data_IF_162007216109
#
_entry.id   IF_162007216109
#
_cell.length_a   1.000
_cell.length_b   1.000
_cell.length_c   1.000
_cell.angle_alpha   90.00
_cell.angle_beta   90.00
_cell.angle_gamma   90.00
#
_symmetry.space_group_name_H-M   'P 1'
#
loop_
_entity.id
_entity.type
_entity.pdbx_description
1 polymer ?
#
# COMPACT_ATOMS: atom_id res chain seq x y z
N UNK A 1 13.69 22.56 -7.07
CA UNK A 1 12.16 22.42 -7.42
C UNK A 1 11.87 21.36 -8.63
N UNK A 2 10.89 20.71 -8.85
CA UNK A 2 10.59 20.08 -9.92
C UNK A 2 10.02 20.67 -10.58
N UNK A 3 10.32 20.90 -11.72
CA UNK A 3 9.91 21.53 -13.22
C UNK A 3 7.97 20.67 -13.67
N UNK A 4 8.52 19.51 -14.06
CA UNK A 4 7.12 18.95 -14.55
C UNK A 4 6.97 17.78 -13.77
N UNK A 5 5.88 17.56 -12.97
CA UNK A 5 5.63 16.08 -12.29
C UNK A 5 4.37 15.52 -13.39
N UNK A 6 4.40 13.92 -13.22
CA UNK A 6 3.44 12.91 -14.24
C UNK A 6 3.01 12.26 -13.13
N UNK A 7 1.95 12.49 -12.75
CA UNK A 7 0.89 12.05 -11.48
C UNK A 7 0.33 10.57 -12.33
N UNK A 8 1.03 9.41 -12.09
CA UNK A 8 0.85 7.98 -12.01
C UNK A 8 -0.57 7.61 -11.31
N UNK A 9 -1.69 7.89 -11.30
CA UNK A 9 -3.20 8.04 -10.70
C UNK A 9 -3.85 8.38 -11.38
N UNK A 10 -4.91 8.17 -10.99
CA UNK A 10 -6.82 8.58 -11.58
C UNK A 10 -7.27 9.36 -10.62
N UNK A 11 -8.55 10.31 -11.17
CA UNK A 11 -9.58 10.41 -10.06
C UNK A 11 -9.27 11.01 -9.14
N UNK A 12 -9.83 11.42 -8.49
CA UNK A 12 -9.38 12.50 -7.46
C UNK A 12 -7.93 12.88 -6.90
N UNK A 13 -7.60 11.78 -6.76
CA UNK A 13 -6.43 11.20 -6.05
C UNK A 13 -5.19 12.14 -7.25
N UNK A 14 -5.42 12.27 -8.48
CA UNK A 14 -4.49 12.75 -9.43
C UNK A 14 -4.90 14.22 -9.69
N UNK A 15 -6.43 14.53 -9.73
CA UNK A 15 -6.92 16.23 -9.58
C UNK A 15 -6.22 16.84 -8.11
N UNK A 16 -6.27 16.07 -6.87
CA UNK A 16 -5.55 16.74 -5.87
C UNK A 16 -3.53 16.35 -6.06
N UNK A 17 -3.39 15.95 -7.19
CA UNK A 17 -2.23 15.93 -6.84
C UNK A 17 -1.94 17.24 -7.91
N UNK A 18 -2.21 17.15 -9.00
CA UNK A 18 -2.13 18.33 -10.22
C UNK A 18 -2.56 19.57 -9.48
N UNK A 19 -3.23 19.86 -8.77
CA UNK A 19 -3.37 20.89 -7.68
C UNK A 19 -2.27 21.46 -6.82
N UNK A 20 -1.87 20.48 -5.62
CA UNK A 20 -0.35 20.83 -5.17
C UNK A 20 1.07 21.20 -6.56
N UNK A 21 1.19 20.16 -7.07
CA UNK A 21 1.80 20.43 -8.23
C UNK A 21 1.76 21.69 -8.95
N UNK A 22 1.02 22.51 -9.17
CA UNK A 22 0.51 23.93 -9.52
C UNK A 22 0.73 24.62 -8.67
N UNK A 23 0.26 24.67 -7.60
CA UNK A 23 0.90 25.59 -6.12
C UNK A 23 2.45 25.76 -5.90
N UNK A 24 2.81 24.46 -6.28
CA UNK A 24 4.54 24.50 -6.15
C UNK A 24 4.86 25.25 -7.31
N UNK A 25 4.69 25.34 -8.45
CA UNK A 25 5.10 26.19 -9.51
C UNK A 25 5.75 25.12 -10.55
N UNK A 26 4.58 23.60 -10.47
CA UNK A 26 5.23 22.61 -11.41
C UNK A 26 4.27 22.62 -12.43
N UNK A 27 4.39 22.37 -13.67
CA UNK A 27 3.87 21.38 -14.83
C UNK A 27 3.23 20.03 -14.39
N UNK A 28 2.16 19.64 -14.86
CA UNK A 28 1.49 18.46 -14.32
C UNK A 28 1.38 17.02 -15.92
N UNK A 29 1.42 15.93 -15.80
CA UNK A 29 1.40 15.39 -16.73
C UNK A 29 0.24 14.08 -15.85
N UNK A 30 -0.72 14.24 -16.71
CA UNK A 30 -2.16 12.71 -16.66
C UNK A 30 -1.83 12.02 -17.41
N UNK A 31 -2.25 10.87 -16.84
CA UNK A 31 -1.93 9.17 -17.75
C UNK A 31 -3.39 9.04 -17.54
N UNK A 32 -3.43 8.39 -18.61
CA UNK A 32 -5.15 7.31 -19.00
C UNK A 32 -5.03 6.63 -19.38
N UNK A 33 -5.88 5.53 -19.87
CA UNK A 33 -5.97 4.53 -20.72
C UNK A 33 -7.13 4.55 -21.40
N UNK A 34 -7.84 4.61 -22.67
CA UNK A 34 -8.70 4.77 -23.12
C UNK A 34 -10.12 4.96 -22.76
N UNK A 35 -10.02 4.13 -21.56
CA UNK A 35 -12.24 3.82 -21.08
C UNK A 35 -11.81 5.86 -20.35
N UNK A 36 -10.95 5.92 -19.87
CA UNK A 36 -10.48 6.70 -18.99
C UNK A 36 -11.04 8.37 -19.29
N UNK A 37 -10.65 8.27 -21.34
CA UNK A 37 -10.01 9.46 -22.01
C UNK A 37 -11.32 10.61 -21.87
N UNK A 38 -12.32 10.41 -20.96
CA UNK A 38 -13.20 11.44 -21.09
C UNK A 38 -13.27 11.61 -19.35
N UNK A 39 -12.70 11.32 -18.59
CA UNK A 39 -12.08 11.50 -17.36
C UNK A 39 -11.68 12.88 -16.55
N UNK A 40 -12.12 13.33 -15.38
CA UNK A 40 -11.97 14.90 -14.78
C UNK A 40 -10.58 14.76 -15.06
N UNK A 41 -9.78 14.08 -14.30
CA UNK A 41 -8.38 14.39 -14.09
C UNK A 41 -7.55 14.40 -15.45
N UNK A 42 -8.09 13.91 -16.54
CA UNK A 42 -7.20 14.20 -17.74
C UNK A 42 -7.12 15.52 -18.17
N UNK A 43 -8.15 15.88 -17.92
CA UNK A 43 -8.38 17.38 -18.28
C UNK A 43 -8.27 18.78 -17.56
N UNK A 44 -7.99 18.52 -16.15
CA UNK A 44 -7.18 18.79 -14.84
C UNK A 44 -5.71 19.21 -14.85
N UNK A 45 -4.97 18.27 -15.76
CA UNK A 45 -3.72 18.69 -16.34
C UNK A 45 -3.32 19.45 -17.20
N UNK A 46 -2.25 19.73 -17.20
CA UNK A 46 -1.24 20.74 -18.41
C UNK A 46 -1.70 19.98 -19.80
N UNK A 47 -0.81 18.22 -19.28
CA UNK A 47 -0.51 17.90 -20.71
C UNK A 47 -1.05 16.16 -20.29
N UNK A 48 -1.56 15.71 -21.03
CA UNK A 48 -2.09 13.90 -20.92
C UNK A 48 -2.28 13.00 -21.93
N UNK A 49 -1.54 12.08 -21.46
CA UNK A 49 -0.83 10.69 -22.46
C UNK A 49 -2.02 9.59 -22.26
N UNK A 50 -2.07 8.83 -23.42
CA UNK A 50 -2.57 7.59 -23.46
C UNK A 50 -1.75 6.36 -22.75
N UNK A 51 -2.64 5.59 -21.92
CA UNK A 51 -1.30 4.67 -21.48
C UNK A 51 -1.93 3.14 -21.84
N UNK A 52 -1.36 2.51 -22.46
CA UNK A 52 -1.77 1.09 -23.10
C UNK A 52 -1.14 0.27 -22.40
N UNK A 53 -1.85 -1.05 -21.64
CA UNK A 53 -2.06 -2.46 -21.35
C UNK A 53 -2.50 -3.65 -21.60
N UNK A 54 -2.17 -5.04 -22.78
CA UNK A 54 -3.36 -5.97 -22.54
C UNK A 54 -4.25 -6.23 -21.44
N UNK A 55 -5.35 -6.09 -21.70
CA UNK A 55 -6.39 -6.74 -20.27
C UNK A 55 -7.53 -6.01 -20.04
N UNK A 56 -7.36 -4.89 -19.06
CA UNK A 56 -7.96 -4.41 -18.74
C UNK A 56 -7.32 -2.51 -18.32
N UNK A 57 -8.52 -1.69 -18.10
CA UNK A 57 -7.84 -0.04 -17.77
C UNK A 57 -7.18 0.28 -16.63
N UNK A 58 -7.56 -1.27 -15.72
CA UNK A 58 -6.76 -0.64 -14.31
C UNK A 58 -5.34 -2.02 -14.62
N UNK A 59 -4.69 -2.23 -15.69
CA UNK A 59 -3.66 -3.11 -15.57
C UNK A 59 -2.71 -2.16 -16.29
N UNK A 60 -2.92 -0.73 -17.12
CA UNK A 60 -2.30 0.35 -17.76
C UNK A 60 -1.44 1.15 -16.74
N UNK A 61 -2.80 1.73 -15.87
CA UNK A 61 -2.24 2.25 -14.62
C UNK A 61 -0.79 1.21 -13.63
N UNK A 62 -1.27 0.18 -13.67
CA UNK A 62 0.20 -0.88 -12.98
C UNK A 62 1.44 -1.14 -13.84
N UNK A 63 1.22 -0.24 -15.50
CA UNK A 63 2.24 -0.72 -15.82
C UNK A 63 3.39 -0.01 -15.80
N UNK A 64 4.59 -0.31 -15.24
CA UNK A 64 5.63 0.70 -14.83
C UNK A 64 6.40 0.41 -16.23
N UNK A 65 6.22 0.66 -17.54
CA UNK A 65 6.89 0.88 -18.82
C UNK A 65 6.00 1.81 -19.28
N UNK A 66 4.76 1.85 -19.02
CA UNK A 66 3.91 2.94 -20.03
C UNK A 66 4.06 4.27 -18.83
N UNK A 67 4.59 4.24 -17.24
CA UNK A 67 5.09 5.07 -17.10
C UNK A 67 5.83 6.06 -17.25
N UNK A 68 6.89 4.92 -17.03
CA UNK A 68 8.35 5.51 -17.83
C UNK A 68 8.55 6.33 -18.78
N UNK A 69 7.94 5.18 -19.86
CA UNK A 69 7.54 6.07 -21.39
C UNK A 69 6.96 7.60 -21.26
N UNK A 70 5.72 7.85 -20.74
CA UNK A 70 5.31 8.78 -20.64
C UNK A 70 6.46 10.06 -20.07
N UNK A 71 6.59 9.94 -19.24
CA UNK A 71 7.92 10.63 -18.70
C UNK A 71 8.67 11.42 -18.97
N UNK A 72 9.20 10.47 -20.03
CA UNK A 72 10.81 10.15 -20.96
C UNK A 72 9.68 11.15 -22.22
N UNK A 73 8.75 11.00 -22.37
CA UNK A 73 8.03 11.94 -23.70
C UNK A 73 7.84 12.95 -23.36
N UNK A 74 7.39 13.07 -21.79
CA UNK A 74 6.89 14.53 -21.43
C UNK A 74 7.99 15.68 -21.00
N UNK A 75 8.75 14.88 -20.42
CA UNK A 75 10.12 15.29 -19.97
C UNK A 75 9.74 15.69 -18.88
N UNK A 76 8.68 14.89 -18.01
CA UNK A 76 8.81 15.27 -16.64
C UNK A 76 10.15 14.42 -15.80
N UNK A 77 10.47 15.59 -14.40
CA UNK A 77 11.15 15.10 -13.82
C UNK A 77 10.76 14.38 -12.49
N UNK A 78 9.70 14.41 -12.50
CA UNK A 78 9.37 13.79 -10.68
C UNK A 78 8.13 13.23 -11.27
N UNK A 79 7.72 11.84 -10.85
CA UNK A 79 6.48 10.78 -10.74
C UNK A 79 6.41 10.93 -9.34
N UNK A 80 4.87 11.07 -9.25
CA UNK A 80 4.06 10.78 -8.35
C UNK A 80 2.49 10.02 -8.40
N UNK A 81 3.04 9.13 -7.52
CA UNK A 81 2.54 7.87 -7.65
C UNK A 81 1.06 7.77 -6.68
N UNK A 82 1.09 8.55 -6.11
CA UNK A 82 -0.31 8.92 -5.03
C UNK A 82 -0.37 7.99 -3.62
N UNK A 83 -1.08 7.14 -3.71
CA UNK A 83 -1.88 5.71 -2.98
C UNK A 83 -2.67 5.22 -3.65
N UNK A 84 -2.23 3.34 -3.90
CA UNK A 84 -2.76 2.34 -4.49
C UNK A 84 -2.27 2.52 -5.61
N UNK A 85 -2.63 1.71 -6.71
CA UNK A 85 -2.08 1.17 -7.36
C UNK A 85 -0.63 1.01 -7.57
N UNK A 86 0.78 1.45 -8.54
CA UNK A 86 1.97 1.63 -8.07
C UNK A 86 3.17 2.44 -7.45
N UNK A 87 2.06 2.94 -6.22
CA UNK A 87 2.49 3.98 -5.11
C UNK A 87 3.54 2.72 -3.83
N UNK A 88 3.00 1.69 -3.92
CA UNK A 88 3.56 0.62 -3.26
C UNK A 88 4.63 0.39 -3.98
N UNK A 89 5.16 0.06 -5.00
CA UNK A 89 5.75 -1.15 -6.22
C UNK A 89 7.36 -0.23 -6.41
N UNK A 90 7.74 -1.44 -5.88
CA UNK A 90 9.40 -0.61 -6.01
C UNK A 90 9.95 -0.96 -7.10
N UNK A 91 9.35 -1.48 -8.22
CA UNK A 91 10.26 -1.34 -9.39
C UNK A 91 9.70 -0.13 -9.86
N UNK A 92 8.71 0.37 -10.19
CA UNK A 92 8.43 1.90 -10.42
C UNK A 92 9.99 2.59 -10.03
N UNK A 93 9.58 2.68 -8.49
CA UNK A 93 10.70 3.74 -7.96
C UNK A 93 11.80 3.32 -8.14
N UNK A 94 12.21 2.02 -8.86
CA UNK A 94 13.84 1.67 -9.43
C UNK A 94 13.98 2.51 -11.21
N UNK A 95 12.99 1.98 -11.96
CA UNK A 95 13.00 2.41 -13.26
C UNK A 95 13.08 3.43 -13.05
N UNK A 96 12.07 5.21 -12.10
CA UNK A 96 12.39 6.03 -12.55
C UNK A 96 13.91 6.37 -11.80
N UNK A 97 14.12 6.26 -10.83
CA UNK A 97 15.93 6.35 -10.48
C UNK A 97 16.31 6.23 -11.47
N UNK A 98 16.74 5.14 -12.40
CA UNK A 98 17.83 4.56 -13.86
C UNK A 98 17.63 5.19 -14.87
N UNK A 99 16.44 5.65 -14.51
CA UNK A 99 15.86 6.91 -15.55
C UNK A 99 16.00 8.39 -15.63
N UNK A 100 16.92 8.50 -13.72
CA UNK A 100 17.03 10.33 -13.63
C UNK A 100 15.88 10.79 -13.18
N UNK A 101 15.17 10.03 -13.44
CA UNK A 101 13.48 10.61 -12.69
C UNK A 101 13.07 10.48 -11.26
N UNK A 102 12.96 11.63 -10.52
CA UNK A 102 12.39 11.70 -9.24
C UNK A 102 11.42 11.00 -8.68
N UNK A 103 11.28 9.70 -8.24
CA UNK A 103 10.41 9.23 -7.49
C UNK A 103 9.75 10.30 -6.37
N UNK A 104 8.85 10.55 -5.69
CA UNK A 104 8.22 11.11 -5.36
C UNK A 104 7.33 10.08 -4.02
N UNK A 105 7.85 9.29 -3.14
CA UNK A 105 7.89 8.41 -2.25
C UNK A 105 9.15 8.04 -1.53
N UNK A 106 9.14 6.76 -1.04
CA UNK A 106 10.26 6.10 -0.69
C UNK A 106 11.50 5.22 -1.77
N UNK A 107 12.58 5.19 -1.55
CA UNK A 107 13.54 4.36 -2.05
C UNK A 107 12.92 2.71 -2.15
N UNK A 108 13.63 2.23 -3.20
CA UNK A 108 13.08 0.95 -3.61
C UNK A 108 13.15 0.30 -2.35
N UNK A 109 13.98 -0.01 -2.07
CA UNK A 109 14.94 -0.98 -0.79
C UNK A 109 14.06 -0.63 0.13
N UNK A 110 13.77 0.79 0.85
CA UNK A 110 12.27 0.94 1.78
C UNK A 110 10.94 0.27 1.09
N UNK A 111 10.57 0.35 0.00
CA UNK A 111 9.21 -0.26 -0.42
C UNK A 111 9.16 -1.60 -0.13
N UNK A 112 10.49 -2.45 -1.01
CA UNK A 112 10.43 -3.67 -0.76
C UNK A 112 10.77 -4.04 0.75
N UNK A 113 11.51 -3.68 1.71
CA UNK A 113 11.20 -3.97 3.29
C UNK A 113 9.90 -3.71 3.50
N UNK A 114 9.29 -2.66 3.23
CA UNK A 114 8.02 -2.06 3.92
C UNK A 114 6.67 -3.02 3.40
N UNK A 115 7.18 -3.58 1.96
CA UNK A 115 5.87 -4.10 1.33
C UNK A 115 5.74 -5.72 1.75
N UNK A 116 6.63 -6.12 2.46
CA UNK A 116 7.01 -7.48 3.28
C UNK A 116 6.71 -7.06 4.77
N UNK A 117 5.40 -7.83 5.16
CA UNK A 117 4.93 -7.64 6.43
C UNK A 117 5.81 -8.19 7.64
N UNK A 118 6.40 -9.39 7.59
CA UNK A 118 7.49 -9.81 7.93
C UNK A 118 8.55 -8.79 8.24
N UNK A 119 9.39 -9.13 6.91
CA UNK A 119 10.31 -7.92 7.42
C UNK A 119 10.22 -6.29 7.67
N UNK A 120 9.26 -5.70 7.68
CA UNK A 120 8.59 -4.75 8.00
C UNK A 120 8.86 -4.38 9.80
N UNK A 121 8.11 -6.11 9.92
CA UNK A 121 7.90 -6.46 11.50
C UNK A 121 9.40 -6.31 12.31
N UNK A 122 9.63 -7.14 11.95
CA UNK A 122 11.39 -7.66 12.38
C UNK A 122 12.31 -5.87 11.91
N UNK A 123 12.12 -5.31 11.31
CA UNK A 123 12.73 -4.37 11.10
C UNK A 123 12.34 -3.42 12.35
N UNK A 124 10.92 -2.98 12.49
CA UNK A 124 10.73 -2.48 13.78
C UNK A 124 11.12 -2.60 15.34
N UNK A 125 11.04 -4.73 15.23
CA UNK A 125 11.42 -4.83 16.41
C UNK A 125 12.87 -4.29 16.71
N UNK A 126 13.71 -4.18 15.33
CA UNK A 126 15.15 -3.75 15.42
C UNK A 126 15.20 -2.46 16.01
N UNK A 127 14.64 -1.33 15.21
CA UNK A 127 14.76 -0.41 15.79
C UNK A 127 14.04 -0.40 16.92
N UNK A 128 13.71 -1.27 18.14
CA UNK A 128 12.83 -0.74 19.32
C UNK A 128 11.53 -0.27 19.45
N UNK A 129 10.67 -0.33 18.29
CA UNK A 129 9.71 0.00 18.05
C UNK A 129 8.28 -1.02 18.62
N UNK A 130 7.90 -0.61 19.54
CA UNK A 130 6.65 -1.68 20.23
C UNK A 130 5.74 -2.16 18.87
N UNK A 131 5.63 -3.66 19.03
CA UNK A 131 4.99 -4.11 18.14
C UNK A 131 3.95 -5.35 19.11
N UNK A 132 2.76 -5.74 17.91
CA UNK A 132 1.91 -6.58 18.70
C UNK A 132 2.42 -7.81 19.06
N UNK A 133 2.60 -8.67 20.05
CA UNK A 133 2.82 -10.14 20.02
C UNK A 133 2.26 -11.01 18.42
N UNK A 134 3.10 -12.07 18.11
CA UNK A 134 3.02 -12.46 16.48
C UNK A 134 3.42 -13.77 16.41
N UNK A 135 3.33 -15.10 15.78
CA UNK A 135 4.12 -15.92 15.14
C UNK A 135 5.02 -15.59 14.59
N UNK A 136 5.85 -16.58 14.07
CA UNK A 136 6.21 -16.68 12.56
C UNK A 136 5.27 -17.31 11.54
N UNK A 137 5.68 -17.23 10.60
CA UNK A 137 4.49 -17.89 9.54
C UNK A 137 4.60 -19.34 9.51
N UNK A 138 3.28 -20.30 9.30
CA UNK A 138 3.47 -21.73 9.75
C UNK A 138 2.32 -22.10 8.40
N UNK A 139 2.74 -23.19 7.94
CA UNK A 139 1.45 -24.35 6.74
C UNK A 139 0.90 -25.47 7.74
N UNK A 140 1.57 -25.22 8.83
CA UNK A 140 1.49 -26.58 10.04
C UNK A 140 0.73 -25.89 11.32
N UNK A 141 -0.03 -26.37 11.86
CA UNK A 141 -1.44 -26.40 12.63
C UNK A 141 -0.84 -26.38 13.65
N UNK A 142 0.56 -27.64 14.07
CA UNK A 142 1.00 -28.20 15.48
C UNK A 142 2.14 -27.48 15.74
N UNK A 143 1.97 -26.35 14.56
CA UNK A 143 3.26 -25.65 15.06
C UNK A 143 2.50 -24.08 15.77
N UNK A 144 1.80 -23.75 15.19
CA UNK A 144 0.83 -22.45 15.51
C UNK A 144 0.11 -22.96 16.74
N UNK A 145 -0.59 -23.79 17.00
CA UNK A 145 -1.21 -23.79 18.31
C UNK A 145 -0.65 -23.74 19.64
N UNK A 146 0.51 -24.60 19.87
CA UNK A 146 1.72 -23.77 21.20
C UNK A 146 1.94 -22.26 21.46
N UNK A 147 1.89 -21.98 20.08
CA UNK A 147 2.33 -20.76 20.29
C UNK A 147 1.12 -19.71 20.58
N UNK A 148 -0.11 -19.66 19.80
CA UNK A 148 -1.35 -19.06 19.94
C UNK A 148 -1.77 -18.87 21.95
N UNK A 149 -1.48 -20.13 22.70
CA UNK A 149 -1.20 -19.45 24.03
C UNK A 149 -0.46 -18.93 24.93
N UNK A 150 0.77 -18.71 24.19
CA UNK A 150 1.76 -17.63 24.64
C UNK A 150 1.35 -16.15 24.50
N UNK A 151 0.86 -16.28 23.12
CA UNK A 151 -0.03 -14.81 22.71
C UNK A 151 -1.12 -14.32 23.59
N UNK A 152 -2.31 -15.00 23.54
CA UNK A 152 -3.27 -15.18 24.79
C UNK A 152 -4.58 -15.07 23.22
N UNK A 153 -5.81 -14.94 23.94
CA UNK A 153 -7.34 -14.78 23.30
C UNK A 153 -7.35 -13.07 23.54
N UNK A 154 -8.51 -12.58 22.67
CA UNK A 154 -8.22 -13.05 21.59
C UNK A 154 -7.55 -12.42 20.67
N UNK A 155 -7.03 -13.22 19.24
CA UNK A 155 -5.98 -12.99 18.05
C UNK A 155 -6.52 -13.06 16.99
N UNK A 156 -5.71 -13.05 16.04
CA UNK A 156 -5.94 -12.83 14.40
C UNK A 156 -5.26 -14.22 13.72
N UNK A 157 -5.94 -15.12 12.83
CA UNK A 157 -5.48 -15.52 11.65
C UNK A 157 -5.03 -15.12 10.50
N UNK A 158 -3.91 -14.62 9.85
CA UNK A 158 -3.67 -14.14 9.10
C UNK A 158 -2.73 -14.74 8.03
N UNK A 159 -3.04 -14.53 6.53
CA UNK A 159 -2.37 -15.04 5.30
C UNK A 159 -1.41 -14.02 5.24
N UNK A 160 -0.05 -14.66 5.10
CA UNK A 160 0.93 -13.84 4.48
C UNK A 160 1.06 -13.46 3.61
N UNK A 161 0.53 -13.90 2.10
CA UNK A 161 0.30 -13.20 0.95
C UNK A 161 -0.98 -12.66 0.72
N UNK A 162 -1.50 -12.18 2.20
CA UNK A 162 -3.10 -11.73 2.41
C UNK A 162 -3.06 -10.25 2.58
N UNK A 163 -3.56 -9.45 2.08
CA UNK A 163 -3.69 -7.72 1.92
C UNK A 163 -5.53 -7.03 2.16
N UNK A 164 -5.62 -5.76 2.56
CA UNK A 164 -6.55 -5.02 2.46
C UNK A 164 -7.69 -5.97 3.65
N UNK A 165 -7.53 -6.92 4.39
CA UNK A 165 -8.41 -7.49 5.35
C UNK A 165 -8.51 -8.53 4.38
N UNK A 166 -8.58 -9.33 3.63
CA UNK A 166 -8.47 -10.49 2.69
C UNK A 166 -7.12 -11.52 3.65
N UNK A 167 -8.34 -12.94 4.11
CA UNK A 167 -7.64 -13.71 4.51
C UNK A 167 -6.73 -14.17 5.88
N UNK A 168 -7.86 -12.99 6.91
CA UNK A 168 -8.05 -12.80 8.12
C UNK A 168 -9.02 -12.76 9.07
N UNK A 169 -8.76 -13.88 9.96
CA UNK A 169 -10.42 -14.33 10.90
C UNK A 169 -9.48 -13.86 12.00
N UNK A 170 -10.35 -13.13 12.95
CA UNK A 170 -10.38 -13.23 14.69
C UNK A 170 -11.35 -14.52 15.11
N UNK A 171 -10.33 -15.46 16.13
CA UNK A 171 -10.05 -15.93 17.26
C UNK A 171 -10.63 -15.55 18.51
N UNK A 172 -11.72 -15.78 19.35
CA UNK A 172 -11.90 -15.21 19.83
C UNK A 172 -11.37 -16.15 21.59
N UNK A 173 -11.74 -17.68 21.15
CA UNK A 173 -11.43 -18.49 22.38
C UNK A 173 -10.29 -19.85 21.44
N UNK A 174 -9.86 -20.48 22.53
CA UNK A 174 -8.69 -21.49 21.84
C UNK A 174 -9.56 -22.48 21.21
N UNK A 175 -11.00 -22.84 21.42
CA UNK A 175 -11.60 -23.75 21.17
C UNK A 175 -11.95 -23.52 19.74
N UNK A 176 -11.63 -22.88 19.02
CA UNK A 176 -12.31 -22.12 17.37
C UNK A 176 -10.66 -22.07 17.04
N UNK A 177 -9.65 -22.37 17.59
CA UNK A 177 -8.40 -22.16 16.67
C UNK A 177 -8.33 -23.06 15.71
N UNK A 178 -8.34 -24.49 16.11
CA UNK A 178 -7.67 -25.26 15.01
C UNK A 178 -8.49 -25.13 13.86
N UNK A 179 -10.32 -24.93 13.63
CA UNK A 179 -10.53 -24.52 12.82
C UNK A 179 -10.73 -23.50 12.11
N UNK A 180 -10.28 -22.57 12.65
CA UNK A 180 -10.06 -21.12 11.62
C UNK A 180 -8.85 -21.38 11.15
N UNK A 181 -7.54 -21.80 11.60
CA UNK A 181 -6.35 -22.36 10.82
C UNK A 181 -6.41 -23.06 9.87
N UNK A 182 -7.15 -24.11 10.01
CA UNK A 182 -7.51 -24.85 8.59
C UNK A 182 -7.88 -24.14 7.72
N UNK A 183 -8.97 -23.27 8.23
CA UNK A 183 -10.09 -22.04 7.23
C UNK A 183 -9.03 -21.31 6.49
N UNK A 184 -8.41 -20.61 7.25
CA UNK A 184 -7.81 -19.48 6.88
C UNK A 184 -6.27 -20.28 5.76
N UNK A 185 -5.98 -21.26 6.13
CA UNK A 185 -4.95 -21.78 5.27
C UNK A 185 -5.35 -22.55 4.11
N UNK A 186 -6.47 -22.78 3.97
CA UNK A 186 -7.35 -23.33 2.65
C UNK A 186 -7.50 -22.23 1.59
N UNK A 187 -7.94 -21.26 2.40
CA UNK A 187 -8.49 -20.28 1.93
C UNK A 187 -7.10 -18.90 1.34
N UNK A 188 -6.10 -19.32 2.01
CA UNK A 188 -4.86 -18.27 1.30
C UNK A 188 -4.27 -19.10 0.34
N UNK A 189 -4.09 -20.36 0.45
CA UNK A 189 -3.96 -21.80 -0.79
C UNK A 189 -4.52 -21.62 -1.94
N UNK A 190 -5.93 -21.43 -1.82
CA UNK A 190 -6.52 -21.09 -3.03
C UNK A 190 -6.44 -19.76 -3.75
N UNK A 191 -6.71 -18.75 -2.59
CA UNK A 191 -6.40 -17.10 -3.17
C UNK A 191 -5.54 -16.66 -3.85
N UNK A 192 -4.14 -17.20 -3.11
CA UNK A 192 -2.65 -17.05 -3.15
C UNK A 192 -1.79 -17.56 -3.81
N UNK A 193 -1.85 -19.00 -3.65
CA UNK A 193 -1.22 -19.77 -3.91
C UNK A 193 0.11 -20.33 -2.88
N UNK A 194 -0.14 -19.72 -1.23
CA UNK A 194 0.30 -19.95 -0.48
C UNK A 194 -0.41 -19.87 1.05
N UNK A 195 -0.50 -21.00 1.73
CA UNK A 195 -1.24 -21.49 2.61
C UNK A 195 -0.47 -21.20 3.84
N UNK A 196 1.01 -20.22 4.12
CA UNK A 196 1.16 -19.70 4.96
C UNK A 196 0.51 -18.59 5.89
N UNK A 197 -0.04 -19.10 7.12
CA UNK A 197 -0.66 -18.00 8.36
C UNK A 197 0.21 -18.38 9.01
N UNK A 198 0.02 -16.95 9.85
CA UNK A 198 0.53 -16.06 11.39
C UNK A 198 -0.51 -16.11 12.48
N UNK A 199 0.06 -16.37 13.69
CA UNK A 199 -0.96 -15.23 14.71
C UNK A 199 -0.47 -14.47 15.00
N UNK A 200 -1.56 -13.58 15.21
CA UNK A 200 -1.41 -11.64 15.90
C UNK A 200 -2.05 -11.40 16.60
N UNK A 201 -1.69 -11.20 18.01
CA UNK A 201 -2.71 -10.53 19.14
C UNK A 201 -3.85 -9.01 18.56
N UNK A 202 -4.82 -9.09 19.07
CA UNK A 202 -5.86 -8.43 18.78
C UNK A 202 -6.16 -7.18 19.27
N UNK A 203 -6.00 -6.20 18.65
CA UNK A 203 -6.13 -5.00 19.74
C UNK A 203 -8.26 -4.85 19.64
N UNK A 204 -8.72 -4.52 21.09
CA UNK A 204 -9.82 -4.32 20.73
C UNK A 204 -10.50 -2.85 21.11
N UNK A 205 -11.08 -2.99 19.83
CA UNK A 205 -11.52 -1.69 19.88
C UNK A 205 -10.97 -0.40 19.83
N UNK A 206 -9.93 -0.91 18.16
CA UNK A 206 -8.82 -0.46 17.69
C UNK A 206 -8.71 0.98 17.23
N UNK A 207 -8.36 2.16 16.86
CA UNK A 207 -8.42 3.48 17.06
C UNK A 207 -7.52 3.08 15.44
N UNK A 208 -7.32 3.59 14.15
CA UNK A 208 -6.59 3.62 13.42
C UNK A 208 -6.09 4.70 13.09
N UNK A 209 -4.83 4.98 14.15
CA UNK A 209 -3.79 6.24 13.69
C UNK A 209 -2.93 5.92 13.07
N UNK A 210 -2.72 7.34 12.08
CA UNK A 210 -1.72 7.52 10.64
C UNK A 210 -0.78 8.47 11.11
N UNK A 211 0.65 8.17 10.98
CA UNK A 211 1.66 9.53 11.32
C UNK A 211 1.87 9.68 9.74
N UNK A 212 1.67 10.53 9.31
CA UNK A 212 2.63 10.67 7.86
C UNK A 212 4.06 11.38 8.13
N UNK A 213 4.52 10.68 7.84
CA UNK A 213 6.01 10.60 7.43
C UNK A 213 6.60 11.09 5.82
N UNK A 214 7.78 12.27 6.17
CA UNK A 214 8.24 12.89 5.23
C UNK A 214 10.04 13.08 5.16
N UNK A 215 10.87 12.19 4.27
CA UNK A 215 11.88 12.35 4.23
C UNK A 215 12.60 13.16 3.27
N UNK A 216 13.67 13.93 2.91
CA UNK A 216 14.37 14.25 2.55
C UNK A 216 15.83 13.71 1.82
N UNK A 217 16.41 13.82 0.73
CA UNK A 217 17.96 13.11 0.01
C UNK A 217 18.62 13.91 1.46
N UNK A 218 18.56 13.89 2.60
CA UNK A 218 19.54 14.20 3.23
C UNK A 218 19.70 13.34 4.28
N UNK A 219 18.62 12.84 4.26
CA UNK A 219 18.32 11.70 5.53
C UNK A 219 17.43 12.16 6.33
N UNK A 220 17.08 13.69 6.54
CA UNK A 220 16.43 14.23 7.52
C UNK A 220 14.96 13.79 6.84
N UNK A 221 13.98 13.44 8.39
CA UNK A 221 12.66 13.18 8.54
C UNK A 221 11.93 13.56 9.61
N UNK A 222 10.90 14.05 8.40
CA UNK A 222 9.84 14.94 9.87
C UNK A 222 8.43 14.21 9.58
N UNK A 223 7.69 14.04 10.86
CA UNK A 223 6.69 14.21 10.68
C UNK A 223 5.52 15.01 10.75
N UNK A 224 4.18 14.55 9.71
CA UNK A 224 3.07 15.92 9.95
C UNK A 224 2.28 15.16 11.27
N UNK A 225 1.01 15.33 11.13
CA UNK A 225 0.09 15.91 12.35
C UNK A 225 -0.48 13.99 11.80
N UNK A 226 -0.97 13.54 12.84
CA UNK A 226 -1.69 12.74 13.53
C UNK A 226 -2.79 12.26 12.07
N UNK A 227 -3.40 11.48 11.84
CA UNK A 227 -4.40 11.51 11.10
C UNK A 227 -5.32 10.49 11.66
N UNK A 228 -6.73 10.59 12.43
CA UNK A 228 -7.28 9.76 13.05
C UNK A 228 -8.26 9.35 11.49
N UNK A 229 -7.87 7.90 10.98
CA UNK A 229 -8.57 7.68 9.65
C UNK A 229 -10.33 6.83 10.08
N UNK A 230 -10.37 6.39 11.05
CA UNK A 230 -11.64 6.34 11.80
C UNK A 230 -12.83 6.94 11.75
N UNK A 231 -12.34 8.81 11.80
CA UNK A 231 -13.82 9.52 11.77
C UNK A 231 -14.94 9.29 10.64
N UNK A 232 -15.17 8.37 9.67
CA UNK A 232 -15.94 8.11 8.67
C UNK A 232 -16.48 6.39 8.47
N UNK A 233 -16.21 5.57 9.49
CA UNK A 233 -16.48 4.72 9.54
C UNK A 233 -17.93 4.42 10.82
N UNK A 234 -17.63 5.31 12.16
CA UNK A 234 -18.84 5.69 12.76
C UNK A 234 -20.15 6.56 11.90
N UNK A 235 -20.38 6.88 11.07
CA UNK A 235 -21.77 8.04 10.65
C UNK A 235 -22.31 6.87 9.68
N UNK A 236 -22.04 6.00 9.58
CA UNK A 236 -23.14 4.82 8.89
C UNK A 236 -23.79 4.30 9.87
N UNK A 237 -23.50 3.82 11.16
CA UNK A 237 -24.83 2.78 11.69
C UNK A 237 -25.55 3.65 12.49
N UNK A 238 -26.47 4.75 12.36
CA UNK A 238 -27.73 5.18 13.30
C UNK A 238 -28.21 5.62 12.82
N UNK A 239 -29.48 4.93 11.81
CA UNK A 239 -30.75 5.05 11.72
C UNK A 239 -31.54 3.88 11.52
N UNK A 240 -32.20 2.96 12.44
CA UNK A 240 -33.38 2.31 12.22
C UNK A 240 -33.00 0.91 12.22
#
# INVERSE_FOLDING_TARGET
MFKKILVANRGEIAVRAFRAAYEAGASTVAVYPFEDRNSVHRLKADEAYEINAEGSPVKAYLSVSEMIRVAKESGADAIYPGYGFLSENPDLARAAKENGIAFVGPGPEVLELAGDKVNAKAAAIRAGVPVLASTESSDDVNVLIPQAQKIGFPLFVKAVAGGGGRGMRKVDQETELLQSLEAAMREAGSAFGDSRVFLEQAVIRPRHIEVQILGDRQGRVAHAVERCADRLADEGHGAD
#
